data_IF_204153557123
#
_entry.id   IF_204153557123
#
_cell.length_a   1.000
_cell.length_b   1.000
_cell.length_c   1.000
_cell.angle_alpha   90.00
_cell.angle_beta   90.00
_cell.angle_gamma   90.00
#
_symmetry.space_group_name_H-M   'P 1'
#
loop_
_entity.id
_entity.type
_entity.pdbx_description
1 polymer ?
#
# COMPACT_ATOMS: atom_id res chain seq x y z
N UNK A 1 -2.77 16.49 -8.52
CA UNK A 1 -3.31 16.62 -7.67
C UNK A 1 -3.44 17.98 -7.11
N UNK A 2 -2.74 18.78 -7.19
CA UNK A 2 -1.74 20.44 -7.42
C UNK A 2 -2.53 21.28 -8.32
N UNK A 3 -2.81 20.97 -9.14
CA UNK A 3 -3.11 21.40 -10.40
C UNK A 3 -4.76 21.86 -10.25
N UNK A 4 -5.60 21.66 -9.56
CA UNK A 4 -7.14 21.40 -8.89
C UNK A 4 -6.98 23.09 -8.45
N UNK A 5 -6.18 22.67 -7.12
CA UNK A 5 -6.65 23.64 -6.27
C UNK A 5 -5.61 25.54 -6.64
N UNK A 6 -5.23 25.51 -7.76
CA UNK A 6 -5.16 26.65 -8.60
C UNK A 6 -6.59 27.55 -9.00
N UNK A 7 -7.10 26.31 -9.64
CA UNK A 7 -8.08 26.61 -10.41
C UNK A 7 -9.07 26.64 -9.39
N UNK A 8 -9.54 26.28 -8.14
CA UNK A 8 -10.50 26.76 -6.92
C UNK A 8 -9.98 27.73 -6.83
N UNK A 9 -9.15 28.35 -6.16
CA UNK A 9 -8.68 29.92 -5.00
C UNK A 9 -8.53 30.78 -7.00
N UNK A 10 -8.33 30.42 -7.92
CA UNK A 10 -7.98 31.66 -8.67
C UNK A 10 -9.54 31.75 -9.80
N UNK A 11 -10.29 30.70 -9.98
CA UNK A 11 -11.53 30.68 -11.02
C UNK A 11 -12.73 30.95 -10.06
N UNK A 12 -12.50 29.67 -9.12
CA UNK A 12 -14.02 29.28 -8.77
C UNK A 12 -14.37 30.43 -7.37
N UNK A 13 -13.62 30.06 -6.54
CA UNK A 13 -13.86 30.67 -5.37
C UNK A 13 -14.26 32.38 -5.50
N UNK A 14 -13.71 33.09 -6.21
CA UNK A 14 -14.18 34.14 -6.96
C UNK A 14 -15.07 34.42 -7.46
N UNK A 15 -15.64 33.50 -8.52
CA UNK A 15 -16.76 33.23 -9.39
C UNK A 15 -17.98 33.39 -8.69
N UNK A 16 -18.28 32.34 -7.16
CA UNK A 16 -18.78 31.89 -6.35
C UNK A 16 -18.93 32.76 -5.40
N UNK A 17 -18.00 33.99 -5.10
CA UNK A 17 -18.23 34.77 -4.26
C UNK A 17 -17.41 34.60 -2.73
N UNK A 18 -16.68 33.64 -2.92
CA UNK A 18 -16.03 32.95 -1.80
C UNK A 18 -14.90 33.17 -1.42
N UNK A 19 -14.77 33.76 0.05
CA UNK A 19 -13.29 34.29 0.38
C UNK A 19 -12.50 33.23 1.02
N UNK A 20 -11.39 33.10 0.56
CA UNK A 20 -10.43 32.27 0.66
C UNK A 20 -9.42 33.09 1.95
N UNK A 21 -8.98 32.43 3.09
CA UNK A 21 -7.76 33.28 3.61
C UNK A 21 -6.91 31.88 4.16
N UNK A 22 -5.75 32.08 3.55
CA UNK A 22 -4.48 30.91 4.18
C UNK A 22 -3.70 31.77 4.91
N UNK A 23 -3.77 31.17 6.30
CA UNK A 23 -3.34 31.51 7.31
C UNK A 23 -1.51 31.68 7.37
N UNK A 24 -1.03 30.44 6.96
CA UNK A 24 0.29 30.13 6.73
C UNK A 24 0.92 31.02 5.78
N UNK A 25 0.26 31.35 4.67
CA UNK A 25 1.01 32.47 3.58
C UNK A 25 0.48 33.81 3.73
N UNK A 26 -0.31 34.43 5.05
CA UNK A 26 -0.76 35.18 5.00
C UNK A 26 -1.23 35.73 3.59
N UNK A 27 -2.54 35.07 3.07
CA UNK A 27 -3.39 35.23 2.10
C UNK A 27 -4.93 35.63 2.18
N UNK A 28 -5.02 36.18 1.33
CA UNK A 28 -6.73 36.97 1.94
C UNK A 28 -7.20 37.68 0.69
N UNK A 29 -8.42 36.33 0.02
CA UNK A 29 -8.67 36.89 -1.19
C UNK A 29 -9.36 38.21 -0.97
N UNK A 30 -9.84 38.96 -0.28
CA UNK A 30 -10.50 40.06 -0.28
C UNK A 30 -9.88 41.20 -0.09
N UNK A 31 -8.30 40.92 0.39
CA UNK A 31 -7.40 41.82 0.81
C UNK A 31 -6.56 42.47 -0.46
N UNK A 32 -7.35 42.71 -1.56
CA UNK A 32 -7.07 43.19 -2.59
C UNK A 32 -6.24 42.77 -3.68
N UNK A 33 -6.23 42.32 -4.69
CA UNK A 33 -5.32 41.99 -5.47
C UNK A 33 -4.13 42.91 -5.80
N UNK A 34 -2.75 41.94 -4.81
CA UNK A 34 -1.41 43.17 -4.97
C UNK A 34 -1.00 42.85 -6.17
N UNK A 35 -0.61 43.60 -6.90
CA UNK A 35 0.33 42.64 -8.05
C UNK A 35 1.17 41.72 -7.92
N UNK A 36 1.85 42.27 -6.50
CA UNK A 36 3.13 41.24 -5.94
C UNK A 36 1.84 39.53 -6.06
N UNK A 37 1.13 39.79 -5.78
CA UNK A 37 0.20 38.14 -5.13
C UNK A 37 -0.31 37.58 -6.59
N UNK A 38 -0.75 38.45 -7.63
CA UNK A 38 -0.95 37.53 -9.13
C UNK A 38 0.69 36.83 -9.33
N UNK A 39 1.77 37.37 -9.10
CA UNK A 39 2.97 36.69 -9.44
C UNK A 39 3.66 35.27 -8.62
N UNK A 40 3.33 35.68 -6.87
CA UNK A 40 3.88 34.65 -5.78
C UNK A 40 3.07 33.29 -6.15
N UNK A 41 1.58 33.95 -6.41
CA UNK A 41 0.89 32.38 -5.76
C UNK A 41 1.15 31.58 -7.15
N UNK A 42 1.01 32.07 -8.53
CA UNK A 42 1.81 31.10 -9.94
C UNK A 42 2.97 30.50 -9.83
N UNK A 43 3.86 31.14 -8.76
CA UNK A 43 5.50 30.72 -8.40
C UNK A 43 5.59 29.79 -7.57
N UNK A 44 5.16 29.92 -6.11
CA UNK A 44 4.89 28.95 -5.33
C UNK A 44 4.10 27.17 -5.45
N UNK A 45 3.42 28.03 -6.47
CA UNK A 45 2.22 26.28 -7.18
C UNK A 45 3.77 25.49 -7.70
N UNK A 46 4.69 26.40 -8.80
CA UNK A 46 5.12 26.29 -9.47
C UNK A 46 6.66 25.35 -8.91
N UNK A 47 7.07 26.12 -7.62
CA UNK A 47 8.18 25.39 -6.89
C UNK A 47 7.38 23.94 -5.69
N UNK A 48 6.54 24.03 -5.87
CA UNK A 48 6.23 23.14 -4.84
C UNK A 48 5.67 21.65 -6.08
N UNK A 49 4.65 22.32 -7.25
CA UNK A 49 5.27 20.63 -7.95
C UNK A 49 6.37 20.07 -8.57
N UNK A 50 7.26 21.00 -8.88
CA UNK A 50 8.74 20.89 -9.03
C UNK A 50 9.38 20.17 -7.78
N UNK A 51 8.72 20.47 -6.49
CA UNK A 51 9.50 19.86 -5.33
C UNK A 51 8.88 18.61 -5.50
N UNK A 52 7.44 18.35 -5.39
CA UNK A 52 6.95 17.16 -5.38
C UNK A 52 7.53 16.09 -5.90
N UNK A 53 7.68 16.50 -7.74
CA UNK A 53 8.22 15.36 -9.03
C UNK A 53 9.85 15.10 -8.31
N UNK A 54 10.45 15.99 -7.57
CA UNK A 54 11.81 15.81 -7.25
C UNK A 54 12.35 15.10 -6.06
N UNK A 55 10.58 14.64 -4.89
CA UNK A 55 10.71 13.87 -3.95
C UNK A 55 10.29 12.76 -4.14
N UNK A 56 9.10 12.59 -5.60
CA UNK A 56 9.13 11.04 -5.94
C UNK A 56 9.84 10.50 -6.72
N UNK A 57 10.99 11.15 -7.42
CA UNK A 57 11.79 10.31 -8.40
C UNK A 57 12.91 9.91 -6.74
N UNK A 58 13.32 10.85 -5.91
CA UNK A 58 13.83 10.40 -5.04
C UNK A 58 13.30 9.24 -4.36
N UNK A 59 12.13 9.35 -3.84
CA UNK A 59 11.59 7.99 -3.27
C UNK A 59 11.59 6.64 -4.49
N UNK A 60 11.19 6.63 -5.66
CA UNK A 60 11.34 5.92 -6.22
C UNK A 60 12.67 5.38 -6.80
N UNK A 61 13.80 5.92 -7.02
CA UNK A 61 15.31 5.58 -6.79
C UNK A 61 15.34 5.14 -5.23
N UNK A 62 15.41 5.29 -4.35
CA UNK A 62 15.70 4.53 -3.31
C UNK A 62 14.84 3.35 -2.75
N UNK A 63 13.49 3.21 -3.43
CA UNK A 63 12.72 1.83 -3.37
C UNK A 63 13.24 1.17 -4.37
N UNK A 64 13.62 1.52 -5.16
CA UNK A 64 14.53 0.69 -6.66
C UNK A 64 15.76 0.09 -5.74
N UNK A 65 17.15 0.70 -5.10
CA UNK A 65 17.89 0.43 -5.31
C UNK A 65 17.73 -0.68 -3.24
N UNK A 66 17.04 -0.24 -2.71
CA UNK A 66 16.59 -1.17 -1.80
C UNK A 66 16.04 -2.68 -2.33
N UNK A 67 15.52 -3.06 -3.64
CA UNK A 67 15.01 -3.98 -4.19
C UNK A 67 15.82 -4.41 -4.78
N UNK A 68 16.69 -4.01 -5.32
CA UNK A 68 18.29 -4.62 -6.31
C UNK A 68 19.06 -5.36 -4.51
N UNK A 69 18.74 -4.58 -3.64
CA UNK A 69 19.81 -5.28 -2.56
C UNK A 69 19.15 -6.36 -2.00
N UNK A 70 18.07 -6.61 -1.91
CA UNK A 70 16.74 -7.45 -1.82
C UNK A 70 16.29 -7.22 -0.68
N UNK A 71 16.00 -6.56 -0.22
CA UNK A 71 15.14 -5.59 0.71
C UNK A 71 13.71 -5.61 0.97
N UNK A 72 12.97 -6.26 1.44
CA UNK A 72 11.92 -6.33 1.31
C UNK A 72 11.08 -4.85 1.42
N UNK A 73 10.51 -4.30 1.00
CA UNK A 73 10.30 -2.85 0.78
C UNK A 73 8.28 -2.96 0.90
N UNK A 74 7.67 -3.68 0.74
CA UNK A 74 6.29 -4.09 0.58
C UNK A 74 5.88 -3.63 2.58
N UNK A 75 5.04 -2.96 2.59
CA UNK A 75 3.97 -2.58 3.85
C UNK A 75 4.09 -4.32 4.69
N UNK A 76 3.49 -4.85 3.77
CA UNK A 76 2.65 -6.27 4.13
C UNK A 76 3.94 -7.51 3.79
N UNK A 77 3.96 -8.78 4.32
CA UNK A 77 4.71 -10.03 3.48
C UNK A 77 3.57 -10.72 3.51
N UNK A 78 4.20 -11.98 2.71
CA UNK A 78 3.44 -13.28 2.47
C UNK A 78 3.18 -14.08 3.30
N UNK A 79 2.00 -14.97 3.98
CA UNK A 79 1.71 -15.78 4.35
C UNK A 79 2.76 -16.73 5.09
N UNK A 80 2.95 -17.19 5.95
CA UNK A 80 4.37 -18.03 6.64
C UNK A 80 5.38 -17.07 6.68
N UNK A 81 5.29 -15.99 6.67
CA UNK A 81 6.87 -14.93 6.87
C UNK A 81 6.05 -13.96 7.65
N UNK A 82 7.36 -13.24 8.55
CA UNK A 82 7.09 -11.87 9.20
C UNK A 82 8.66 -11.42 9.02
N UNK A 83 8.26 -9.63 9.21
CA UNK A 83 9.43 -9.04 9.32
C UNK A 83 10.21 -9.23 10.58
N UNK A 84 11.59 -9.30 9.97
CA UNK A 84 12.31 -9.27 12.05
C UNK A 84 12.32 -8.37 12.50
N UNK A 85 12.41 -8.66 13.53
CA UNK A 85 12.29 -7.39 14.70
C UNK A 85 13.81 -5.95 14.75
N UNK A 86 14.60 -6.98 14.69
CA UNK A 86 15.72 -6.35 14.32
C UNK A 86 15.83 -5.32 12.78
N UNK A 87 15.43 -5.82 11.50
CA UNK A 87 15.61 -5.24 10.41
C UNK A 87 14.02 -5.22 9.77
N UNK A 88 13.18 -4.23 9.52
CA UNK A 88 12.37 -4.23 8.54
C UNK A 88 12.17 -4.47 7.26
N UNK A 89 13.55 -4.91 7.01
CA UNK A 89 13.67 -5.11 5.79
C UNK A 89 14.07 -6.74 5.32
N UNK A 90 13.96 -7.10 6.03
CA UNK A 90 14.48 -8.75 5.99
C UNK A 90 13.49 -9.65 6.71
N UNK A 91 13.24 -10.67 6.26
CA UNK A 91 11.82 -11.42 6.73
C UNK A 91 12.64 -13.07 7.02
N UNK A 92 11.96 -13.07 7.59
CA UNK A 92 12.19 -14.54 8.52
C UNK A 92 10.58 -15.46 8.80
N UNK A 93 10.67 -16.93 8.77
CA UNK A 93 9.87 -17.31 8.86
C UNK A 93 8.66 -17.23 10.14
N UNK A 94 7.43 -17.31 9.91
CA UNK A 94 6.76 -17.10 11.41
C UNK A 94 6.50 -18.76 11.69
N UNK A 95 6.94 -19.26 12.41
CA UNK A 95 6.79 -20.80 13.29
C UNK A 95 5.58 -21.66 12.80
N UNK A 96 4.39 -20.51 13.03
CA UNK A 96 3.03 -20.90 13.13
C UNK A 96 2.19 -21.12 11.61
N UNK A 97 2.40 -19.85 11.02
CA UNK A 97 1.96 -20.00 9.84
C UNK A 97 2.72 -20.55 8.61
N UNK A 98 3.72 -20.47 9.10
CA UNK A 98 5.00 -21.42 7.61
C UNK A 98 4.81 -22.90 8.12
N UNK A 99 4.35 -23.58 9.10
CA UNK A 99 3.81 -24.87 9.08
C UNK A 99 2.46 -24.86 8.25
N UNK A 100 1.44 -24.41 8.37
CA UNK A 100 0.37 -24.43 7.98
C UNK A 100 0.55 -23.97 6.25
N UNK A 101 1.35 -23.20 5.65
CA UNK A 101 2.08 -23.69 4.24
C UNK A 101 2.54 -24.11 3.65
N UNK A 102 3.88 -25.09 4.44
CA UNK A 102 3.76 -26.46 4.00
C UNK A 102 3.25 -27.75 3.93
N UNK A 103 1.81 -27.60 5.19
CA UNK A 103 0.63 -28.41 4.83
C UNK A 103 0.26 -28.21 3.52
N UNK A 104 0.03 -26.97 3.31
CA UNK A 104 -0.96 -26.63 2.00
C UNK A 104 0.03 -27.43 0.94
N UNK A 105 0.97 -26.93 0.79
CA UNK A 105 2.09 -27.78 -0.07
C UNK A 105 1.88 -29.53 -0.50
N UNK A 106 2.33 -29.72 1.20
CA UNK A 106 2.06 -31.17 1.17
C UNK A 106 0.69 -32.14 0.88
N UNK A 107 -0.53 -31.19 1.07
CA UNK A 107 -1.81 -31.52 0.35
C UNK A 107 -2.01 -31.42 -1.09
N UNK A 108 -1.24 -30.63 -1.53
CA UNK A 108 -1.31 -30.27 -2.95
C UNK A 108 -0.69 -31.50 -3.92
N UNK A 109 0.76 -31.42 -3.37
CA UNK A 109 1.49 -32.65 -3.90
C UNK A 109 0.59 -34.15 -3.74
N UNK A 110 0.11 -34.45 -2.63
CA UNK A 110 -0.56 -35.55 -2.50
C UNK A 110 -2.52 -35.48 -3.28
N UNK A 111 -2.40 -34.52 -4.54
CA UNK A 111 -3.33 -34.52 -5.28
C UNK A 111 -4.72 -33.74 -4.63
N UNK A 112 -4.69 -33.32 -4.18
CA UNK A 112 -5.86 -32.22 -3.14
C UNK A 112 -6.08 -31.22 -4.15
N UNK A 113 -7.41 -30.79 -4.52
CA UNK A 113 -7.45 -30.00 -4.91
C UNK A 113 -7.56 -28.66 -4.25
N UNK A 114 -7.54 -27.23 -4.50
CA UNK A 114 -7.90 -25.94 -3.86
C UNK A 114 -8.83 -26.34 -3.05
N UNK A 115 -9.97 -26.38 -3.42
CA UNK A 115 -11.40 -26.01 -2.89
C UNK A 115 -11.10 -27.27 -1.77
N UNK A 116 -10.95 -28.21 -1.67
CA UNK A 116 -10.93 -29.54 -0.78
C UNK A 116 -9.40 -29.29 0.37
N UNK A 117 -8.20 -28.35 -0.33
CA UNK A 117 -7.49 -28.05 0.95
C UNK A 117 -8.40 -26.38 1.42
N UNK A 118 -8.97 -25.42 0.45
CA UNK A 118 -9.54 -24.68 1.64
C UNK A 118 -10.52 -25.23 2.75
N UNK A 119 -11.25 -26.28 2.10
CA UNK A 119 -12.03 -26.61 3.21
C UNK A 119 -11.75 -27.33 4.05
N UNK A 120 -10.36 -28.20 4.12
CA UNK A 120 -9.92 -29.06 5.48
C UNK A 120 -9.19 -28.13 5.83
N UNK A 121 -8.73 -26.91 5.67
CA UNK A 121 -7.99 -25.57 6.52
C UNK A 121 -9.27 -25.13 7.76
N UNK A 122 -10.51 -25.40 6.64
CA UNK A 122 -11.64 -24.11 7.74
C UNK A 122 -12.55 -25.50 8.78
N UNK A 123 -12.23 -26.49 8.29
CA UNK A 123 -12.28 -27.67 9.36
C UNK A 123 -11.76 -27.75 10.46
N UNK A 124 -10.72 -27.87 10.39
CA UNK A 124 -9.56 -27.46 11.30
C UNK A 124 -9.38 -26.15 12.13
N UNK A 125 -10.13 -25.56 11.83
CA UNK A 125 -10.54 -24.19 12.49
C UNK A 125 -9.13 -23.52 12.15
N UNK A 126 -8.07 -23.32 11.32
CA UNK A 126 -6.94 -22.78 11.25
C UNK A 126 -6.95 -21.11 10.46
N UNK A 127 -7.09 -20.22 11.20
CA UNK A 127 -7.32 -19.22 10.86
C UNK A 127 -6.33 -18.61 9.29
N UNK A 128 -7.68 -18.21 8.47
CA UNK A 128 -7.05 -17.74 7.05
C UNK A 128 -6.18 -16.17 7.21
N UNK A 129 -5.11 -16.56 6.20
CA UNK A 129 -4.24 -15.22 5.95
C UNK A 129 -4.70 -13.75 6.74
N UNK A 130 -6.09 -13.37 6.23
CA UNK A 130 -6.37 -12.17 6.82
C UNK A 130 -6.84 -12.33 8.82
N UNK A 131 -7.68 -13.05 8.86
CA UNK A 131 -7.92 -13.44 10.07
C UNK A 131 -6.63 -13.50 11.19
N UNK A 132 -5.24 -14.36 10.94
CA UNK A 132 -4.25 -14.76 11.45
C UNK A 132 -3.13 -12.79 11.61
N UNK A 133 -3.30 -12.58 11.02
CA UNK A 133 -2.89 -10.81 10.66
C UNK A 133 -3.74 -10.01 11.75
N UNK A 134 -5.26 -10.35 11.80
CA UNK A 134 -5.74 -9.68 12.53
C UNK A 134 -5.33 -9.96 14.50
N UNK A 135 -5.15 -10.79 14.30
CA UNK A 135 -5.28 -11.74 15.56
C UNK A 135 -3.56 -11.55 15.59
N UNK A 136 -2.64 -11.18 14.74
CA UNK A 136 -1.20 -10.95 15.49
C UNK A 136 -0.94 -9.27 15.61
N UNK A 137 -2.47 -8.72 15.41
CA UNK A 137 -1.90 -7.39 16.48
C UNK A 137 -1.91 -6.35 15.27
N UNK A 138 -2.20 -6.70 13.69
CA UNK A 138 -2.05 -5.62 12.56
C UNK A 138 -3.37 -5.04 12.95
N UNK A 139 -3.46 -3.66 13.01
CA UNK A 139 -3.86 -2.18 12.43
C UNK A 139 -4.55 -2.51 10.84
N UNK A 140 -4.81 -3.82 10.61
CA UNK A 140 -5.36 -3.47 8.95
C UNK A 140 -6.83 -3.52 8.80
N UNK A 141 -7.56 -2.19 8.35
CA UNK A 141 -8.53 -2.58 8.08
C UNK A 141 -9.45 -2.65 6.64
N UNK A 142 -10.02 -3.21 6.38
CA UNK A 142 -10.46 -3.42 5.18
C UNK A 142 -11.68 -2.79 5.04
N UNK A 143 -12.16 -1.79 4.06
CA UNK A 143 -13.82 -1.40 4.10
C UNK A 143 -14.64 -2.67 3.43
N UNK A 144 -14.22 -3.27 2.80
CA UNK A 144 -14.59 -4.83 2.50
C UNK A 144 -14.65 -5.63 3.41
N UNK A 145 -14.73 -5.53 4.46
CA UNK A 145 -15.43 -6.50 5.51
C UNK A 145 -17.03 -7.16 5.24
N UNK A 146 -17.38 -7.71 4.66
CA UNK A 146 -18.81 -8.76 4.84
C UNK A 146 -18.83 -9.39 5.40
N UNK A 147 -17.67 -10.59 6.47
CA UNK A 147 -18.29 -11.31 6.79
C UNK A 147 -17.71 -11.13 8.26
N UNK A 148 -18.44 -11.70 9.63
CA UNK A 148 -17.56 -11.61 10.88
C UNK A 148 -16.18 -12.36 10.66
N UNK A 149 -16.13 -13.28 9.71
CA UNK A 149 -14.94 -14.24 10.04
C UNK A 149 -14.51 -14.51 8.71
N UNK A 150 -13.42 -13.90 7.98
CA UNK A 150 -13.06 -14.35 6.78
C UNK A 150 -12.08 -16.02 7.00
N UNK A 151 -12.96 -16.83 5.91
CA UNK A 151 -12.32 -18.20 5.88
C UNK A 151 -11.60 -18.84 4.48
N UNK A 152 -10.99 -19.75 4.78
CA UNK A 152 -9.96 -20.35 3.79
C UNK A 152 -10.57 -20.48 2.33
N UNK A 153 -10.69 -19.86 1.35
CA UNK A 153 -10.95 -20.20 -0.18
C UNK A 153 -9.74 -20.33 -0.94
N UNK A 154 -10.51 -20.88 -2.20
CA UNK A 154 -9.47 -21.57 -3.57
C UNK A 154 -8.35 -20.53 -3.92
N UNK A 155 -8.89 -19.41 -3.99
CA UNK A 155 -8.06 -18.23 -4.73
C UNK A 155 -7.17 -18.12 -3.40
N UNK A 156 -7.47 -18.38 -2.05
CA UNK A 156 -6.15 -17.93 -1.15
C UNK A 156 -5.37 -19.17 -1.49
N UNK A 157 -6.11 -20.42 -1.38
CA UNK A 157 -4.60 -21.52 -1.46
C UNK A 157 -3.42 -21.42 -2.73
N UNK A 158 -4.68 -20.82 -3.95
CA UNK A 158 -3.94 -20.94 -5.33
C UNK A 158 -3.02 -19.77 -5.04
N UNK A 159 -3.60 -18.72 -4.74
CA UNK A 159 -2.24 -17.33 -4.56
C UNK A 159 -1.21 -17.49 -3.56
N UNK A 160 -1.08 -18.91 -2.51
CA UNK A 160 -0.31 -18.87 -1.67
C UNK A 160 0.72 -20.23 -2.77
N UNK A 161 0.15 -21.13 -3.79
CA UNK A 161 1.01 -21.92 -3.98
C UNK A 161 1.39 -21.75 -5.68
N UNK A 162 1.04 -20.02 -6.07
CA UNK A 162 1.55 -19.50 -7.26
C UNK A 162 2.66 -18.54 -6.96
N UNK A 163 2.93 -18.23 -5.66
CA UNK A 163 3.67 -17.01 -5.05
C UNK A 163 5.38 -17.46 -5.04
N UNK A 164 6.14 -16.63 -6.05
CA UNK A 164 7.22 -17.22 -5.87
C UNK A 164 8.25 -17.07 -4.55
N UNK A 165 7.64 -16.47 -3.64
CA UNK A 165 8.14 -16.47 -2.42
C UNK A 165 8.54 -17.34 -1.92
N UNK A 166 7.93 -18.39 -1.43
CA UNK A 166 7.88 -19.70 -1.18
C UNK A 166 9.34 -20.61 -1.97
N UNK A 167 9.64 -20.12 -3.03
CA UNK A 167 10.81 -20.43 -3.92
C UNK A 167 12.56 -19.73 -3.66
N UNK A 168 11.87 -18.86 -2.53
CA UNK A 168 13.14 -17.95 -2.56
C UNK A 168 13.09 -16.64 -3.27
N UNK A 169 12.20 -16.11 -4.15
CA UNK A 169 12.53 -14.90 -5.16
C UNK A 169 11.20 -14.19 -4.51
N UNK A 170 12.05 -12.86 -4.02
CA UNK A 170 11.22 -11.51 -3.66
C UNK A 170 10.89 -10.90 -4.62
N UNK A 171 9.48 -11.19 -5.34
CA UNK A 171 9.43 -10.54 -6.46
C UNK A 171 8.41 -9.30 -5.90
N UNK A 172 8.95 -7.61 -6.16
CA UNK A 172 8.55 -7.10 -5.57
C UNK A 172 8.01 -5.64 -6.79
N UNK A 173 7.36 -4.74 -7.07
CA UNK A 173 6.86 -3.13 -7.43
C UNK A 173 6.71 -4.15 -9.10
N UNK A 174 5.48 -5.04 -9.39
CA UNK A 174 5.15 -5.43 -9.99
C UNK A 174 3.70 -5.00 -11.47
N UNK A 175 3.77 -3.72 -10.63
CA UNK A 175 3.07 -2.93 -11.27
C UNK A 175 3.62 -1.39 -10.60
N UNK A 176 3.43 -0.45 -11.87
CA UNK A 176 3.77 0.61 -11.97
C UNK A 176 2.48 1.77 -12.42
N UNK A 177 2.84 2.73 -11.97
CA UNK A 177 1.65 3.60 -12.49
C UNK A 177 2.05 4.53 -13.50
N UNK A 178 1.73 4.62 -14.86
CA UNK A 178 2.15 5.38 -15.58
C UNK A 178 2.06 6.73 -15.26
N UNK A 179 3.28 7.68 -15.15
CA UNK A 179 3.31 9.26 -14.91
C UNK A 179 1.87 9.53 -15.91
N UNK A 180 0.97 10.22 -15.18
CA UNK A 180 0.14 11.29 -15.71
C UNK A 180 0.74 12.42 -15.46
#
# INVERSE_FOLDING_TARGET
MLFRSGKYIERLFPALGVRFIAINDNYDSLKGKNQADEIIIPFKNLINDAYCRDISIKIRSNLEIKRKKGECVTPFVAFGYRKTKTDKHKLEIDPSAGSVVQDIFKMKLQGMSQDAIANRLNELGILSPFEYKISSGSRYETGFRQKEQALWSSVTVRRILENEVYIGNLVQGKRTTPNR
#
